data_IF_087475578114
#
_entry.id   IF_087475578114
#
_cell.length_a   1.000
_cell.length_b   1.000
_cell.length_c   1.000
_cell.angle_alpha   90.00
_cell.angle_beta   90.00
_cell.angle_gamma   90.00
#
_symmetry.space_group_name_H-M   'P 1'
#
loop_
_entity.id
_entity.type
_entity.pdbx_description
1 polymer ?
#
# COMPACT_ATOMS: atom_id res chain seq x y z
N UNK A 1 -29.31 -8.37 11.74
CA UNK A 1 -29.28 -7.42 12.53
C UNK A 1 -28.76 -6.38 12.12
N UNK A 2 -29.24 -5.27 12.42
CA UNK A 2 -29.12 -3.68 11.93
C UNK A 2 -27.91 -3.01 13.42
N UNK A 3 -27.11 -2.72 13.14
CA UNK A 3 -26.00 -2.50 13.82
C UNK A 3 -25.80 -0.35 13.48
N UNK A 4 -25.79 -0.03 14.88
CA UNK A 4 -25.74 0.98 14.83
C UNK A 4 -24.72 1.91 13.98
N UNK A 5 -24.40 2.82 13.49
CA UNK A 5 -23.09 3.10 12.88
C UNK A 5 -22.79 4.62 13.40
N UNK A 6 -21.96 4.32 14.80
CA UNK A 6 -21.40 4.83 15.63
C UNK A 6 -20.03 5.98 14.43
N UNK A 7 -20.33 7.62 14.18
CA UNK A 7 -19.16 7.93 13.30
C UNK A 7 -17.53 7.49 13.65
N UNK A 8 -17.19 7.25 15.46
CA UNK A 8 -16.23 6.89 16.11
C UNK A 8 -15.66 6.13 16.13
N UNK A 9 -16.33 4.73 15.69
CA UNK A 9 -15.96 3.60 15.17
C UNK A 9 -15.03 3.11 14.06
N UNK A 10 -14.19 2.47 14.21
CA UNK A 10 -13.36 1.97 12.82
C UNK A 10 -14.28 1.05 12.35
N UNK A 11 -13.77 0.03 10.65
CA UNK A 11 -15.02 -0.60 10.45
C UNK A 11 -15.46 -1.66 10.62
N UNK A 12 -15.43 -1.79 12.13
CA UNK A 12 -15.67 -2.82 12.87
C UNK A 12 -16.34 -2.20 14.31
N UNK A 13 -17.79 -2.78 15.01
CA UNK A 13 -17.99 -2.29 16.14
C UNK A 13 -17.09 -2.25 16.87
N UNK A 14 -15.94 -3.10 17.41
CA UNK A 14 -15.45 -2.98 18.52
C UNK A 14 -14.58 -2.28 18.79
N UNK A 15 -14.02 -1.61 18.07
CA UNK A 15 -12.36 -0.74 17.96
C UNK A 15 -13.32 0.68 17.82
N UNK A 16 -12.22 1.49 18.21
CA UNK A 16 -12.52 3.29 17.39
C UNK A 16 -11.78 3.35 16.54
N UNK A 17 -11.68 4.27 15.38
CA UNK A 17 -11.12 4.96 14.57
C UNK A 17 -9.79 5.49 15.14
N UNK A 18 -9.40 5.84 16.57
CA UNK A 18 -8.52 6.92 17.18
C UNK A 18 -7.52 5.80 17.58
N UNK A 19 -8.43 4.21 17.77
CA UNK A 19 -7.35 3.17 18.61
C UNK A 19 -6.85 2.64 17.12
N UNK A 20 -7.55 2.16 16.34
CA UNK A 20 -7.16 1.47 15.05
C UNK A 20 -5.96 2.57 14.76
N UNK A 21 -5.50 3.69 14.03
CA UNK A 21 -4.99 4.69 13.60
C UNK A 21 -3.49 4.45 15.16
N UNK A 22 -3.59 4.40 16.14
CA UNK A 22 -2.69 3.87 17.18
C UNK A 22 -1.80 2.51 17.00
N UNK A 23 -2.76 1.72 16.47
CA UNK A 23 -2.40 0.07 15.99
C UNK A 23 -1.86 0.35 14.64
N UNK A 24 -2.18 1.09 13.51
CA UNK A 24 -1.49 1.20 12.59
C UNK A 24 -0.45 2.24 12.21
N UNK A 25 -0.17 2.63 13.05
CA UNK A 25 1.09 3.73 13.27
C UNK A 25 2.54 2.82 14.30
N UNK A 26 1.64 1.93 15.17
CA UNK A 26 2.75 0.97 15.83
C UNK A 26 3.12 -0.44 14.58
N UNK A 27 2.48 -0.38 13.90
CA UNK A 27 2.79 -1.20 12.80
C UNK A 27 3.83 -0.88 11.77
N UNK A 28 3.89 0.67 11.57
CA UNK A 28 4.80 1.49 11.07
C UNK A 28 6.44 1.07 11.36
N UNK A 29 6.61 0.88 12.73
CA UNK A 29 8.01 0.69 13.49
C UNK A 29 8.06 -0.42 13.91
N UNK A 30 6.73 -1.73 13.60
CA UNK A 30 7.04 -2.96 15.07
C UNK A 30 6.51 -3.68 13.94
N UNK A 31 6.59 -5.45 14.42
CA UNK A 31 6.12 -5.76 13.48
C UNK A 31 4.04 -6.65 13.49
N UNK A 32 3.43 -6.36 12.88
CA UNK A 32 2.50 -7.23 13.28
C UNK A 32 2.08 -8.30 14.92
N UNK A 33 3.14 -8.70 14.53
CA UNK A 33 3.24 -9.85 15.89
C UNK A 33 3.42 -9.37 17.23
N UNK A 34 4.49 -8.43 17.31
CA UNK A 34 5.09 -7.58 18.54
C UNK A 34 3.74 -6.19 18.94
N UNK A 35 3.35 -5.63 17.77
CA UNK A 35 2.19 -5.66 18.18
C UNK A 35 0.69 -5.94 18.56
N UNK A 36 0.57 -7.10 18.29
CA UNK A 36 -0.39 -7.75 18.63
C UNK A 36 -0.22 -8.59 19.84
N UNK A 37 0.91 -8.62 20.53
CA UNK A 37 1.52 -9.29 21.66
C UNK A 37 1.37 -7.99 22.95
N UNK A 38 1.71 -6.77 22.27
CA UNK A 38 1.78 -5.38 23.37
C UNK A 38 0.25 -5.13 23.33
N UNK A 39 -0.05 -4.99 22.33
CA UNK A 39 -1.89 -4.77 22.49
C UNK A 39 -2.89 -5.89 22.86
N UNK A 40 -2.28 -6.91 23.53
CA UNK A 40 -3.25 -8.31 23.42
C UNK A 40 -4.42 -8.65 22.40
N UNK A 41 -4.22 -7.96 21.58
CA UNK A 41 -4.63 -8.63 20.36
C UNK A 41 -4.51 -9.58 19.61
N UNK A 42 -5.60 -10.54 19.09
CA UNK A 42 -5.56 -11.29 17.87
C UNK A 42 -4.61 -11.04 16.15
N UNK A 43 -3.59 -11.27 15.87
CA UNK A 43 -3.03 -11.18 14.88
C UNK A 43 -3.38 -10.81 13.47
N UNK A 44 -4.90 -10.85 13.55
CA UNK A 44 -5.91 -10.49 12.22
C UNK A 44 -6.34 -9.55 12.52
N UNK A 45 -6.81 -9.52 14.29
CA UNK A 45 -7.20 -7.97 14.14
C UNK A 45 -6.44 -6.83 13.82
N UNK A 46 -5.16 -6.59 14.61
CA UNK A 46 -3.93 -6.18 14.08
C UNK A 46 -3.88 -5.84 12.33
N UNK A 47 -3.71 -6.95 11.56
CA UNK A 47 -3.65 -6.69 10.27
C UNK A 47 -4.71 -6.17 9.64
N UNK A 48 -6.41 -6.24 10.35
CA UNK A 48 -7.17 -5.34 9.60
C UNK A 48 -7.33 -3.70 9.83
N UNK A 49 -6.78 -3.40 11.52
CA UNK A 49 -7.13 -2.17 11.76
C UNK A 49 -5.64 -1.56 11.10
N UNK A 50 -4.44 -1.82 10.74
CA UNK A 50 -3.39 -1.54 10.40
C UNK A 50 -3.64 -1.40 8.43
N UNK A 51 -4.74 -2.04 7.96
CA UNK A 51 -4.94 -1.96 6.75
C UNK A 51 -5.83 -0.49 6.29
N UNK A 52 -6.70 -0.43 7.83
CA UNK A 52 -7.57 0.95 7.85
C UNK A 52 -6.65 2.17 8.05
N UNK A 53 -5.76 1.86 8.32
CA UNK A 53 -4.51 3.47 8.52
C UNK A 53 -4.15 2.95 7.53
N UNK A 54 -3.44 2.09 6.52
CA UNK A 54 -2.69 2.36 4.94
C UNK A 54 -3.48 2.90 4.09
N UNK A 55 -4.79 2.49 3.80
CA UNK A 55 -6.10 3.26 3.19
C UNK A 55 -6.37 4.48 3.32
N UNK A 56 -6.09 5.18 4.58
CA UNK A 56 -6.09 6.43 5.04
C UNK A 56 -4.73 6.97 4.67
N UNK A 57 -3.69 6.45 4.66
CA UNK A 57 -2.24 6.94 4.27
C UNK A 57 -2.50 7.55 2.52
N UNK A 58 -2.86 6.39 2.00
CA UNK A 58 -3.03 5.90 0.56
C UNK A 58 -4.06 7.10 -0.10
N UNK A 59 -4.92 7.57 0.64
CA UNK A 59 -5.94 8.58 0.41
C UNK A 59 -5.37 10.02 0.75
N UNK A 60 -4.71 10.16 1.34
CA UNK A 60 -3.54 11.56 1.71
C UNK A 60 -2.79 11.25 0.82
N UNK A 61 -2.03 10.57 0.02
CA UNK A 61 -0.97 10.74 -0.69
C UNK A 61 -0.83 11.64 -2.13
N UNK A 62 -2.55 11.45 -2.20
CA UNK A 62 -2.55 12.23 -3.58
C UNK A 62 -2.27 11.40 -5.05
N UNK A 63 -2.98 12.14 -6.40
CA UNK A 63 -2.70 11.61 -7.36
C UNK A 63 -0.34 11.03 -7.59
N UNK A 64 -0.22 10.16 -8.04
CA UNK A 64 1.23 10.42 -8.63
C UNK A 64 1.48 11.17 -10.36
N UNK A 65 2.73 11.61 -9.83
CA UNK A 65 3.13 12.59 -11.00
C UNK A 65 4.18 12.53 -11.38
N UNK A 66 5.03 11.14 -11.43
CA UNK A 66 6.41 11.30 -11.56
C UNK A 66 6.83 11.89 -12.42
N UNK A 67 8.54 12.22 -12.15
CA UNK A 67 9.60 12.72 -13.65
C UNK A 67 10.48 11.24 -13.45
N UNK A 68 10.82 10.56 -11.95
CA UNK A 68 12.13 9.97 -12.21
C UNK A 68 11.26 8.51 -11.66
N UNK A 69 10.87 7.46 -12.13
CA UNK A 69 10.65 6.41 -11.26
C UNK A 69 12.01 5.51 -11.45
N UNK A 70 12.04 4.33 -10.32
CA UNK A 70 12.59 2.80 -10.27
C UNK A 70 11.75 2.04 -10.33
N UNK A 71 12.22 0.92 -11.07
CA UNK A 71 11.37 0.09 -11.87
C UNK A 71 12.22 -1.33 -10.76
N UNK A 72 11.30 -2.21 -10.15
CA UNK A 72 11.84 -3.07 -9.19
C UNK A 72 11.03 -4.30 -9.40
N UNK A 73 11.50 -5.73 -8.83
CA UNK A 73 11.07 -6.96 -9.05
C UNK A 73 10.61 -7.35 -7.55
N UNK A 74 9.78 -7.82 -6.97
CA UNK A 74 9.27 -8.12 -5.89
C UNK A 74 8.87 -9.90 -6.18
N UNK A 75 8.96 -10.74 -5.64
CA UNK A 75 8.44 -12.28 -5.24
C UNK A 75 7.66 -12.48 -4.21
N UNK A 76 5.85 -12.34 -4.91
CA UNK A 76 5.05 -12.52 -4.16
C UNK A 76 4.62 -14.02 -3.16
N UNK A 77 5.10 -14.90 -3.55
CA UNK A 77 5.38 -16.03 -3.21
C UNK A 77 6.57 -16.76 -3.22
N UNK A 78 6.45 -18.19 -2.92
CA UNK A 78 7.51 -19.76 -2.97
C UNK A 78 7.16 -19.67 -4.65
N UNK A 79 8.12 -20.13 -5.45
CA UNK A 79 8.18 -20.46 -6.91
C UNK A 79 8.47 -19.42 -8.28
N UNK A 80 8.70 -18.37 -7.51
CA UNK A 80 9.06 -16.95 -8.35
C UNK A 80 8.78 -16.50 -9.23
N UNK A 81 7.29 -16.40 -8.45
CA UNK A 81 6.27 -15.53 -9.09
C UNK A 81 6.56 -13.98 -8.69
N UNK A 82 6.63 -13.28 -9.39
CA UNK A 82 6.66 -11.63 -9.90
C UNK A 82 5.83 -10.96 -10.02
N UNK A 83 5.85 -9.62 -9.44
CA UNK A 83 5.04 -8.62 -9.70
C UNK A 83 6.09 -7.45 -10.00
N UNK A 84 6.06 -6.60 -10.70
CA UNK A 84 6.59 -5.46 -11.02
C UNK A 84 6.06 -4.28 -9.83
N UNK A 85 7.03 -3.65 -9.20
CA UNK A 85 7.20 -2.83 -7.90
C UNK A 85 7.83 -1.10 -8.92
N UNK A 86 6.62 0.06 -9.45
CA UNK A 86 7.12 1.01 -9.70
C UNK A 86 7.02 2.00 -8.41
N UNK A 87 8.11 2.90 -8.39
CA UNK A 87 8.41 3.80 -7.53
C UNK A 87 9.01 5.46 -7.75
N UNK A 88 8.03 6.30 -6.93
CA UNK A 88 8.52 8.01 -7.66
C UNK A 88 9.99 7.85 -7.04
N UNK A 89 10.99 8.18 -7.33
CA UNK A 89 12.26 8.60 -6.90
C UNK A 89 12.32 10.03 -6.33
N UNK A 90 11.62 10.52 -6.57
CA UNK A 90 12.40 11.90 -6.36
C UNK A 90 11.03 12.19 -5.14
N UNK A 91 9.74 11.62 -4.96
CA UNK A 91 9.30 11.70 -3.85
C UNK A 91 9.14 10.42 -2.71
N UNK A 92 9.86 9.41 -3.23
CA UNK A 92 10.98 8.39 -2.22
C UNK A 92 10.03 7.10 -1.95
N UNK A 93 8.51 6.85 -2.60
CA UNK A 93 6.99 6.33 -2.56
C UNK A 93 7.24 5.44 -3.44
N UNK A 94 6.74 4.04 -3.06
CA UNK A 94 5.89 3.22 -3.93
C UNK A 94 4.77 4.17 -4.62
N UNK A 95 4.87 3.74 -5.50
CA UNK A 95 3.01 4.58 -6.64
C UNK A 95 2.25 3.44 -7.27
N UNK A 96 3.19 2.54 -8.05
CA UNK A 96 2.21 1.45 -8.44
C UNK A 96 3.06 -0.28 -8.49
N UNK A 97 1.98 -0.99 -8.08
CA UNK A 97 2.31 -2.62 -7.82
C UNK A 97 1.20 -3.13 -8.65
N UNK A 98 1.53 -4.71 -9.63
CA UNK A 98 0.56 -5.02 -10.55
C UNK A 98 1.65 -5.75 -11.56
N UNK A 99 1.31 -5.72 -12.65
CA UNK A 99 1.55 -7.32 -13.78
C UNK A 99 1.46 -8.09 -13.32
N UNK A 100 1.35 -9.43 -14.30
CA UNK A 100 1.31 -10.73 -13.97
C UNK A 100 2.52 -11.05 -13.90
N UNK A 101 3.57 -10.77 -14.10
CA UNK A 101 4.96 -11.10 -14.19
C UNK A 101 5.31 -9.71 -14.71
N UNK A 102 6.97 -10.10 -15.02
CA UNK A 102 8.12 -9.04 -15.36
C UNK A 102 8.11 -8.46 -16.82
N UNK A 103 6.79 -8.85 -18.07
CA UNK A 103 6.81 -8.62 -18.87
C UNK A 103 6.53 -7.34 -19.48
N UNK A 104 6.71 -6.99 -20.53
CA UNK A 104 6.12 -5.85 -21.50
C UNK A 104 5.10 -5.67 -21.27
N UNK A 105 4.39 -6.44 -21.72
CA UNK A 105 2.61 -6.24 -21.44
C UNK A 105 2.30 -5.78 -19.88
N UNK A 106 3.06 -6.74 -18.99
CA UNK A 106 2.75 -6.08 -17.32
C UNK A 106 2.89 -4.67 -17.08
N UNK A 107 3.96 -4.16 -17.83
CA UNK A 107 4.91 -3.03 -17.14
C UNK A 107 3.75 -2.29 -18.14
N UNK A 108 2.94 -2.29 -19.08
CA UNK A 108 2.39 -1.71 -20.20
C UNK A 108 0.79 -1.29 -19.19
N UNK A 109 0.41 -1.93 -18.22
CA UNK A 109 -0.53 -1.81 -17.52
C UNK A 109 -0.47 -0.55 -16.70
N UNK A 110 1.03 -0.40 -16.18
CA UNK A 110 1.53 0.96 -15.19
C UNK A 110 0.85 2.47 -16.22
N UNK A 111 1.89 2.17 -17.24
CA UNK A 111 1.68 3.21 -18.11
C UNK A 111 0.20 3.74 -18.71
N UNK A 112 -0.85 2.64 -18.67
CA UNK A 112 -2.18 2.99 -18.99
C UNK A 112 -3.10 3.57 -17.51
N UNK A 113 -2.73 3.07 -16.48
CA UNK A 113 -2.73 3.39 -15.27
C UNK A 113 -2.69 4.94 -14.82
N UNK A 114 -0.83 5.25 -15.23
CA UNK A 114 -0.40 6.39 -14.93
C UNK A 114 -1.26 7.69 -16.12
N UNK A 115 -2.05 7.54 -16.95
CA UNK A 115 -2.43 8.08 -18.36
C UNK A 115 -1.22 8.70 -18.94
N UNK A 116 -1.64 8.45 -20.35
CA UNK A 116 -0.28 9.15 -21.62
C UNK A 116 0.62 10.25 -21.00
N UNK A 117 -0.76 11.45 -20.88
CA UNK A 117 -0.04 12.60 -20.32
C UNK A 117 0.80 12.65 -19.68
N UNK A 118 0.63 12.00 -18.58
CA UNK A 118 1.80 11.65 -17.52
C UNK A 118 2.88 10.80 -17.73
N UNK A 119 2.59 9.61 -18.20
CA UNK A 119 3.90 9.18 -18.77
C UNK A 119 5.07 9.86 -19.67
N UNK A 120 4.51 10.50 -20.56
CA UNK A 120 5.31 11.25 -21.48
C UNK A 120 5.90 12.08 -20.55
N UNK A 121 5.82 13.18 -19.65
CA UNK A 121 6.73 13.41 -18.43
C UNK A 121 7.69 12.48 -17.74
N UNK A 122 7.88 11.40 -17.60
CA UNK A 122 8.94 10.38 -17.16
C UNK A 122 10.34 10.78 -18.27
N UNK A 123 11.47 11.56 -17.59
CA UNK A 123 12.33 11.79 -18.38
C UNK A 123 13.52 10.46 -17.83
N UNK A 124 13.07 9.82 -16.79
CA UNK A 124 14.10 8.83 -16.60
C UNK A 124 13.77 7.59 -15.77
N UNK A 125 13.67 6.59 -16.02
CA UNK A 125 13.82 5.25 -15.61
C UNK A 125 14.60 4.72 -15.20
N UNK A 126 15.11 4.21 -13.83
CA UNK A 126 15.92 3.47 -12.97
C UNK A 126 15.64 1.72 -13.35
N UNK A 127 16.34 1.05 -13.38
CA UNK A 127 15.40 -0.56 -13.37
C UNK A 127 16.89 -1.57 -13.25
N UNK A 128 16.93 -2.37 -11.90
CA UNK A 128 17.85 -3.61 -11.35
C UNK A 128 17.35 -5.24 -12.94
#
# INVERSE_FOLDING_TARGET
MKQEKLDFLANNPFYTKRFGFYVGKRCSTSTVKDVAQELHLDRKTVKELEKQYMREKLRRAGKPNPKVIGIDEISIRKGHIYRIVVSDLEKRRPIWFGGKDRSEESMNLFYEWLESAKAKRIRLAVMD
#
